data_IF_094553328537
#
_entry.id   IF_094553328537
#
_cell.length_a   1.000
_cell.length_b   1.000
_cell.length_c   1.000
_cell.angle_alpha   90.00
_cell.angle_beta   90.00
_cell.angle_gamma   90.00
#
_symmetry.space_group_name_H-M   'P 1'
#
loop_
_entity.id
_entity.type
_entity.pdbx_description
1 polymer ?
#
# COMPACT_ATOMS: atom_id res chain seq x y z
N UNK A 1 -14.55 3.24 30.05
CA UNK A 1 -15.27 2.34 29.62
C UNK A 1 -15.88 2.49 28.13
N UNK A 2 -16.05 2.24 27.05
CA UNK A 2 -16.02 2.36 25.64
C UNK A 2 -17.07 1.43 25.34
N UNK A 3 -18.58 1.59 25.27
CA UNK A 3 -19.55 0.44 25.03
C UNK A 3 -19.33 0.70 23.42
N UNK A 4 -18.56 -0.25 23.02
CA UNK A 4 -18.53 -0.88 21.71
C UNK A 4 -20.10 -0.84 20.75
N UNK A 5 -20.19 -0.57 19.95
CA UNK A 5 -22.00 -0.76 19.23
C UNK A 5 -21.48 -2.35 18.49
N UNK A 6 -22.67 -3.44 19.02
CA UNK A 6 -22.33 -4.78 18.28
C UNK A 6 -22.40 -4.85 17.10
N UNK A 7 -22.02 -5.61 16.50
CA UNK A 7 -21.72 -5.68 14.73
C UNK A 7 -23.31 -5.81 13.78
N UNK A 8 -24.16 -6.70 14.96
CA UNK A 8 -25.53 -6.64 14.81
C UNK A 8 -26.64 -5.63 14.83
N UNK A 9 -26.11 -4.51 14.81
CA UNK A 9 -26.99 -3.13 14.96
C UNK A 9 -26.84 -2.14 13.73
N UNK A 10 -26.88 -2.43 12.78
CA UNK A 10 -27.00 -1.13 11.57
C UNK A 10 -27.84 -1.54 11.43
N UNK A 11 -29.20 -0.71 12.10
CA UNK A 11 -30.46 -0.44 11.39
C UNK A 11 -30.17 0.29 10.05
N UNK A 12 -31.39 0.17 9.32
CA UNK A 12 -31.44 1.54 8.19
C UNK A 12 -32.02 2.63 8.68
N UNK A 13 -31.31 3.77 8.29
CA UNK A 13 -31.40 4.86 8.18
C UNK A 13 -31.85 5.75 8.94
N UNK A 14 -31.72 6.74 10.21
CA UNK A 14 -32.21 7.84 10.95
C UNK A 14 -31.36 7.52 12.08
N UNK A 15 -30.33 9.21 11.85
CA UNK A 15 -29.84 10.10 12.55
C UNK A 15 -28.76 9.26 13.29
N UNK A 16 -28.03 11.05 13.59
CA UNK A 16 -26.79 10.86 14.11
C UNK A 16 -25.13 10.71 13.59
N UNK A 17 -24.60 10.53 13.01
CA UNK A 17 -23.28 10.10 12.63
C UNK A 17 -22.79 9.38 14.00
N UNK A 18 -22.61 8.21 13.61
CA UNK A 18 -22.00 7.16 14.60
C UNK A 18 -20.14 7.43 14.02
N UNK A 19 -19.96 7.95 15.62
CA UNK A 19 -18.25 7.50 15.83
C UNK A 19 -17.91 6.71 15.97
N UNK A 20 -17.04 6.02 14.63
CA UNK A 20 -16.23 4.93 14.91
C UNK A 20 -14.80 5.18 15.64
N UNK A 21 -14.48 4.90 17.00
CA UNK A 21 -13.08 5.01 17.28
C UNK A 21 -12.51 3.82 17.04
N UNK A 22 -10.87 3.59 16.17
CA UNK A 22 -10.37 2.45 15.86
C UNK A 22 -8.89 2.87 16.30
N UNK A 23 -8.49 1.73 17.05
CA UNK A 23 -7.41 1.75 17.54
C UNK A 23 -6.65 0.12 17.17
N UNK A 24 -5.25 0.64 16.75
CA UNK A 24 -4.85 -1.46 15.81
C UNK A 24 -4.84 -2.23 17.77
N UNK A 25 -4.99 -2.97 17.19
CA UNK A 25 -3.84 -4.22 18.02
C UNK A 25 -2.39 -4.02 19.07
N UNK A 26 -2.06 -3.27 19.13
CA UNK A 26 -0.44 -3.55 19.72
C UNK A 26 -0.39 -4.85 20.46
N UNK A 27 -0.83 -5.82 20.56
CA UNK A 27 0.02 -6.86 21.14
C UNK A 27 0.31 -7.45 19.73
N UNK A 28 -0.20 -7.67 19.09
CA UNK A 28 0.46 -8.56 17.60
C UNK A 28 1.71 -7.75 16.70
N UNK A 29 2.51 -8.71 16.58
CA UNK A 29 4.25 -9.08 16.25
C UNK A 29 3.59 -7.66 15.06
N UNK A 30 4.94 -6.82 14.55
CA UNK A 30 4.92 -5.54 13.60
C UNK A 30 5.05 -6.87 12.35
N UNK A 31 3.96 -6.72 11.52
CA UNK A 31 4.09 -7.27 10.25
C UNK A 31 3.93 -6.25 9.27
N UNK A 32 4.72 -5.74 8.55
CA UNK A 32 4.56 -4.79 7.19
C UNK A 32 4.82 -5.47 5.90
N UNK A 33 4.47 -4.48 4.72
CA UNK A 33 4.36 -4.70 3.42
C UNK A 33 5.21 -3.87 2.97
N UNK A 34 5.99 -4.73 1.53
CA UNK A 34 6.08 -3.48 0.40
C UNK A 34 5.16 -3.77 -0.50
N UNK A 35 4.61 -3.25 -0.94
CA UNK A 35 3.30 -3.93 -2.36
C UNK A 35 3.01 -2.97 -3.65
N UNK A 36 4.58 -2.93 -4.00
CA UNK A 36 4.47 -2.04 -5.20
C UNK A 36 3.96 -2.18 -6.88
N UNK A 37 2.83 -1.54 -7.41
CA UNK A 37 2.49 -1.44 -8.67
C UNK A 37 2.94 -1.38 -9.79
N UNK A 38 3.39 -2.65 -10.48
CA UNK A 38 3.91 -2.98 -12.09
C UNK A 38 3.65 -2.09 -12.63
N UNK A 39 3.17 -0.63 -13.08
CA UNK A 39 2.48 0.03 -13.91
C UNK A 39 3.80 1.60 -13.96
N UNK A 40 4.96 1.45 -13.76
CA UNK A 40 6.26 1.95 -14.19
C UNK A 40 7.39 1.82 -12.90
N UNK A 41 8.78 2.59 -13.49
CA UNK A 41 9.66 2.16 -12.20
C UNK A 41 9.35 2.81 -10.79
N UNK A 42 10.27 2.30 -10.06
CA UNK A 42 9.87 2.72 -8.87
C UNK A 42 10.91 4.42 -8.90
N UNK A 43 9.82 5.24 -8.35
CA UNK A 43 11.12 6.67 -8.30
C UNK A 43 11.37 7.38 -6.61
N UNK A 44 11.94 8.21 -6.46
CA UNK A 44 12.69 8.16 -5.15
C UNK A 44 11.68 8.20 -4.07
N UNK A 45 9.99 8.67 -4.13
CA UNK A 45 9.29 9.27 -3.60
C UNK A 45 8.49 7.48 -3.20
N UNK A 46 8.79 6.46 -4.24
CA UNK A 46 8.28 5.61 -3.65
C UNK A 46 9.50 4.45 -2.94
N UNK A 47 10.77 5.23 -3.30
CA UNK A 47 12.01 4.52 -2.68
C UNK A 47 11.70 4.86 -1.17
N UNK A 48 11.12 6.62 -0.65
CA UNK A 48 11.35 6.65 0.63
C UNK A 48 9.98 6.08 1.30
N UNK A 49 8.95 5.87 0.92
CA UNK A 49 7.77 4.56 0.99
C UNK A 49 8.26 3.45 1.55
N UNK A 50 9.13 2.97 0.58
CA UNK A 50 9.59 1.69 1.03
C UNK A 50 10.36 1.54 2.18
N UNK A 51 11.07 2.46 1.97
CA UNK A 51 12.46 2.67 2.94
C UNK A 51 12.08 2.64 4.14
N UNK A 52 10.99 3.39 4.65
CA UNK A 52 9.72 3.88 5.54
C UNK A 52 9.80 2.13 5.97
N UNK A 53 8.56 1.53 5.35
CA UNK A 53 7.79 0.56 5.73
C UNK A 53 8.90 -0.35 6.26
N UNK A 54 9.90 -0.46 5.37
CA UNK A 54 10.66 -1.72 5.75
C UNK A 54 11.55 -1.19 7.04
N UNK A 55 11.92 0.00 7.92
CA UNK A 55 12.77 0.36 8.52
C UNK A 55 11.56 0.67 9.81
N UNK A 56 10.51 0.74 9.66
CA UNK A 56 9.02 0.77 10.53
C UNK A 56 9.34 -1.25 11.05
N UNK A 57 8.99 -1.91 10.24
CA UNK A 57 9.07 -3.11 10.52
C UNK A 57 10.43 -3.40 11.27
N UNK A 58 11.72 -3.27 10.27
CA UNK A 58 13.04 -4.30 10.90
C UNK A 58 13.13 -3.43 12.16
N UNK A 59 12.76 -2.19 12.52
CA UNK A 59 13.22 -2.01 13.94
C UNK A 59 12.38 -2.42 14.81
N UNK A 60 11.29 -2.82 14.90
CA UNK A 60 10.17 -3.45 15.93
C UNK A 60 10.64 -5.14 15.34
N UNK A 61 12.19 -5.91 15.21
CA UNK A 61 11.82 -6.82 14.95
C UNK A 61 10.91 -7.50 14.30
N UNK A 62 10.21 -7.15 13.52
CA UNK A 62 8.79 -7.40 12.49
C UNK A 62 8.90 -8.08 11.21
N UNK A 63 8.11 -8.91 10.73
CA UNK A 63 8.22 -8.96 9.43
C UNK A 63 7.92 -8.56 7.69
N UNK A 64 8.52 -8.41 6.94
CA UNK A 64 8.32 -8.03 6.23
C UNK A 64 8.08 -8.76 4.81
N UNK A 65 6.59 -8.56 4.17
CA UNK A 65 6.00 -9.00 2.75
C UNK A 65 6.06 -8.21 2.11
N UNK A 66 6.59 -9.16 0.70
CA UNK A 66 6.32 -8.28 -0.58
C UNK A 66 5.25 -8.37 -1.24
N UNK A 67 4.57 -7.35 -1.67
CA UNK A 67 3.15 -7.85 -2.92
C UNK A 67 2.73 -6.92 -3.83
N UNK A 68 2.94 -8.20 -4.84
CA UNK A 68 2.76 -7.44 -6.17
C UNK A 68 1.70 -6.70 -6.12
N UNK A 69 1.49 -5.57 -6.17
CA UNK A 69 -0.13 -4.93 -6.74
C UNK A 69 -0.17 -4.84 -8.24
N UNK A 70 -0.88 -5.98 -9.31
CA UNK A 70 -0.70 -6.08 -10.44
C UNK A 70 -2.64 -6.48 -10.95
N UNK A 71 -3.39 -6.07 -9.89
CA UNK A 71 -5.04 -6.46 -9.95
C UNK A 71 -5.49 -5.81 -11.79
N UNK A 72 -4.88 -4.62 -11.98
CA UNK A 72 -4.93 -3.93 -13.38
C UNK A 72 -4.80 -4.46 -13.97
N UNK A 73 -4.90 -5.59 -15.55
CA UNK A 73 -4.01 -6.25 -16.07
C UNK A 73 -4.01 -5.01 -17.21
N UNK A 74 -4.67 -4.20 -17.21
CA UNK A 74 -4.22 -3.08 -18.72
C UNK A 74 -3.01 -2.30 -18.53
N UNK A 75 -3.08 -1.86 -17.21
CA UNK A 75 -1.68 -0.95 -16.15
C UNK A 75 -0.58 -1.44 -15.81
N UNK A 76 -1.02 -3.08 -15.69
CA UNK A 76 0.42 -3.47 -14.64
C UNK A 76 1.15 -4.45 -16.41
N UNK A 77 2.10 -4.38 -16.12
CA UNK A 77 3.11 -5.09 -17.07
C UNK A 77 4.78 -5.69 -16.12
N UNK A 78 4.63 -7.52 -16.85
CA UNK A 78 5.80 -8.30 -16.00
C UNK A 78 7.35 -7.44 -16.00
N UNK A 79 7.49 -6.77 -16.71
CA UNK A 79 9.01 -6.17 -17.09
C UNK A 79 8.83 -5.02 -15.39
N UNK A 80 7.92 -4.35 -15.41
CA UNK A 80 8.02 -3.65 -14.40
C UNK A 80 8.31 -4.66 -12.97
N UNK A 81 7.38 -5.52 -13.04
CA UNK A 81 7.51 -6.36 -11.61
C UNK A 81 8.79 -6.66 -10.99
N UNK A 82 9.40 -7.21 -12.34
CA UNK A 82 10.82 -8.27 -12.54
C UNK A 82 12.01 -6.39 -11.82
N UNK A 83 11.67 -5.35 -12.79
CA UNK A 83 12.49 -4.04 -12.11
C UNK A 83 12.04 -3.65 -10.70
N UNK A 84 11.12 -3.45 -10.34
CA UNK A 84 11.10 -3.31 -9.04
C UNK A 84 11.48 -3.94 -7.70
N UNK A 85 11.30 -5.24 -7.93
CA UNK A 85 12.24 -5.93 -7.30
C UNK A 85 14.14 -5.90 -7.19
N UNK A 86 14.49 -5.79 -8.87
CA UNK A 86 15.89 -5.23 -8.20
C UNK A 86 16.35 -4.13 -7.60
N UNK A 87 15.11 -3.14 -7.53
CA UNK A 87 15.49 -2.18 -7.46
C UNK A 87 15.26 -2.08 -5.96
N UNK A 88 14.26 -2.66 -5.30
CA UNK A 88 14.34 -3.07 -3.81
C UNK A 88 15.46 -3.60 -3.30
N UNK A 89 16.07 -4.54 -4.00
CA UNK A 89 17.05 -5.55 -3.74
C UNK A 89 18.65 -4.46 -3.67
N UNK A 90 18.79 -3.59 -5.02
CA UNK A 90 19.81 -3.05 -4.76
C UNK A 90 19.64 -1.60 -3.71
N UNK A 91 18.50 -1.25 -3.22
CA UNK A 91 18.19 -0.56 -2.20
C UNK A 91 18.69 -1.17 -0.91
N UNK A 92 18.71 -2.73 -0.58
CA UNK A 92 19.06 -3.16 0.50
C UNK A 92 17.45 -3.39 1.04
N UNK A 93 16.21 -3.56 0.46
CA UNK A 93 15.30 -3.75 1.20
C UNK A 93 14.74 -5.43 1.06
N UNK A 94 14.96 -5.79 1.96
CA UNK A 94 14.16 -7.61 1.44
C UNK A 94 13.37 -7.72 2.32
N UNK A 95 12.72 -9.22 2.33
CA UNK A 95 11.56 -8.95 2.34
C UNK A 95 11.59 -10.87 3.12
N UNK A 96 10.62 -11.58 3.75
CA UNK A 96 10.75 -12.34 4.67
C UNK A 96 9.40 -13.31 3.58
N UNK A 97 8.58 -12.70 3.02
CA UNK A 97 7.64 -13.51 2.17
C UNK A 97 7.42 -12.54 0.90
N UNK A 98 7.01 -13.14 -0.45
CA UNK A 98 6.68 -12.58 -1.45
C UNK A 98 6.68 -13.68 -2.72
N UNK A 99 6.07 -13.32 -3.85
CA UNK A 99 6.18 -13.92 -5.23
C UNK A 99 7.58 -14.30 -5.63
N UNK A 100 7.90 -15.38 -6.48
CA UNK A 100 8.61 -16.38 -6.47
C UNK A 100 9.39 -15.63 -8.10
N UNK A 101 10.76 -15.38 -8.25
CA UNK A 101 10.94 -14.59 -9.37
C UNK A 101 12.29 -15.76 -9.78
N UNK A 102 11.70 -16.69 -10.68
CA UNK A 102 12.86 -17.88 -11.15
C UNK A 102 14.51 -16.86 -11.47
N UNK A 103 14.03 -16.01 -12.44
CA UNK A 103 15.17 -15.30 -13.46
C UNK A 103 16.12 -14.35 -11.86
N UNK A 104 15.82 -14.34 -10.46
CA UNK A 104 16.66 -13.67 -9.55
C UNK A 104 17.67 -14.30 -9.60
N UNK A 105 18.02 -15.28 -9.22
CA UNK A 105 18.92 -15.96 -9.18
C UNK A 105 20.43 -15.40 -10.01
N UNK A 106 19.88 -15.46 -10.94
CA UNK A 106 21.07 -14.49 -11.89
C UNK A 106 21.60 -13.26 -12.24
N UNK A 107 20.67 -12.81 -11.32
CA UNK A 107 21.23 -11.07 -11.25
C UNK A 107 20.95 -10.67 -9.84
N UNK A 108 21.41 -11.32 -9.18
CA UNK A 108 22.03 -11.39 -7.56
C UNK A 108 23.60 -10.88 -7.74
N UNK A 109 24.43 -11.43 -8.41
CA UNK A 109 25.77 -11.12 -8.74
C UNK A 109 25.85 -10.05 -8.80
N UNK A 110 25.09 -9.13 -9.71
CA UNK A 110 24.93 -7.10 -10.06
C UNK A 110 24.48 -6.77 -8.42
N UNK A 111 23.76 -7.52 -7.93
CA UNK A 111 23.03 -6.47 -6.59
C UNK A 111 23.54 -6.38 -5.86
N UNK A 112 24.51 -7.89 -5.48
CA UNK A 112 25.52 -7.82 -3.81
C UNK A 112 26.57 -7.32 -3.57
N UNK A 113 26.79 -6.51 -2.74
CA UNK A 113 27.99 -6.10 -2.86
C UNK A 113 29.13 -7.32 -2.51
N UNK A 114 30.02 -7.79 -3.03
CA UNK A 114 31.60 -8.40 -3.05
C UNK A 114 31.64 -9.08 -2.14
N UNK A 115 31.38 -8.29 -0.24
CA UNK A 115 31.42 -9.14 0.53
C UNK A 115 30.25 -9.94 1.31
N UNK A 116 28.97 -9.82 0.60
CA UNK A 116 27.78 -10.61 0.41
C UNK A 116 27.95 -12.14 -0.21
N UNK A 117 28.67 -12.18 -1.72
CA UNK A 117 29.32 -13.18 -2.72
C UNK A 117 29.58 -14.30 -2.11
N UNK A 118 30.72 -14.00 -1.11
CA UNK A 118 31.30 -15.15 -0.53
C UNK A 118 30.32 -15.82 0.86
N UNK A 119 29.21 -15.63 0.71
CA UNK A 119 28.02 -16.44 1.27
C UNK A 119 27.19 -17.03 0.64
N UNK A 120 26.93 -17.22 -0.61
CA UNK A 120 26.25 -17.62 -1.32
C UNK A 120 26.38 -19.00 -2.24
N UNK A 121 27.64 -19.40 -2.03
CA UNK A 121 28.19 -20.84 -2.14
C UNK A 121 27.75 -21.75 -0.87
N UNK A 122 27.36 -21.41 -0.20
CA UNK A 122 27.13 -22.34 1.01
C UNK A 122 25.85 -22.99 1.03
N UNK A 123 25.13 -22.90 0.18
CA UNK A 123 23.49 -23.00 -0.31
C UNK A 123 23.21 -24.69 -0.58
N UNK A 124 23.63 -25.47 0.50
CA UNK A 124 23.70 -26.99 0.63
C UNK A 124 21.70 -27.20 0.37
N UNK A 125 21.23 -27.71 -0.13
CA UNK A 125 19.58 -28.59 -0.40
C UNK A 125 18.99 -28.51 0.13
N UNK A 126 19.21 -29.49 1.72
CA UNK A 126 18.84 -29.16 2.82
C UNK A 126 18.09 -28.84 3.65
N UNK A 127 16.86 -28.39 4.50
CA UNK A 127 16.62 -27.31 5.05
C UNK A 127 16.75 -27.46 6.80
N UNK A 128 18.01 -26.51 7.14
CA UNK A 128 17.99 -26.90 8.40
C UNK A 128 16.57 -27.13 9.63
N UNK A 129 16.38 -27.64 10.50
CA UNK A 129 15.72 -28.05 11.33
C UNK A 129 15.36 -26.40 12.16
N UNK A 130 13.91 -26.25 12.26
CA UNK A 130 13.41 -25.28 13.19
C UNK A 130 14.30 -24.53 14.50
N UNK A 131 15.24 -25.18 15.32
CA UNK A 131 16.04 -25.01 16.48
C UNK A 131 17.16 -24.90 16.00
N UNK A 132 17.71 -23.99 15.37
CA UNK A 132 19.03 -23.44 14.86
C UNK A 132 19.11 -21.84 14.02
N UNK A 133 17.53 -21.02 14.51
CA UNK A 133 17.79 -19.87 13.57
C UNK A 133 18.50 -19.24 14.71
N UNK A 134 19.77 -18.71 13.87
CA UNK A 134 20.26 -17.24 14.59
C UNK A 134 20.13 -16.10 14.01
N UNK A 135 19.56 -15.18 15.06
CA UNK A 135 19.24 -13.57 14.80
C UNK A 135 20.07 -12.98 13.20
N UNK A 136 19.88 -13.29 12.53
CA UNK A 136 20.87 -12.05 11.30
C UNK A 136 20.87 -13.46 10.10
N UNK A 137 20.69 -14.64 10.10
CA UNK A 137 20.83 -15.24 8.55
C UNK A 137 19.82 -14.40 7.45
N UNK A 138 20.14 -13.54 6.61
CA UNK A 138 19.58 -13.46 5.72
C UNK A 138 18.75 -14.23 4.96
N UNK A 139 17.56 -14.48 5.12
CA UNK A 139 16.19 -15.18 4.21
C UNK A 139 16.21 -14.52 3.15
N UNK A 140 16.67 -15.47 1.98
CA UNK A 140 16.73 -15.38 0.09
C UNK A 140 15.41 -14.75 -0.05
N UNK A 141 15.33 -13.56 -0.68
CA UNK A 141 13.69 -12.72 -0.75
C UNK A 141 13.52 -13.21 -2.25
N UNK A 142 13.68 -14.99 -2.72
CA UNK A 142 12.58 -15.43 -3.54
C UNK A 142 11.92 -16.47 -2.84
N UNK A 143 11.89 -16.79 -1.87
CA UNK A 143 11.22 -18.03 -1.36
C UNK A 143 9.55 -17.50 -0.95
N UNK A 144 9.03 -18.21 -1.68
CA UNK A 144 7.37 -18.58 -1.74
C UNK A 144 7.11 -17.95 0.00
N UNK A 145 6.17 -17.98 0.56
CA UNK A 145 5.65 -18.09 1.96
C UNK A 145 4.16 -18.51 2.49
N UNK A 146 4.16 -18.52 3.28
CA UNK A 146 2.67 -19.43 3.93
C UNK A 146 1.00 -18.68 3.46
N UNK A 147 1.17 -17.53 3.10
CA UNK A 147 0.46 -16.71 2.82
C UNK A 147 -0.17 -16.13 1.12
N UNK A 148 0.68 -17.19 0.39
CA UNK A 148 0.94 -17.21 -1.02
C UNK A 148 -0.52 -17.10 -1.80
N UNK A 149 -1.00 -17.04 -2.76
CA UNK A 149 0.17 -16.26 -3.80
C UNK A 149 0.34 -14.81 -3.77
N UNK A 150 1.13 -14.27 -4.14
CA UNK A 150 1.24 -12.79 -3.31
C UNK A 150 1.27 -12.24 -4.78
N UNK A 151 1.31 -12.00 -5.96
CA UNK A 151 0.49 -11.30 -7.10
C UNK A 151 -1.10 -11.60 -6.95
N UNK A 152 -1.59 -9.94 -6.92
CA UNK A 152 -2.71 -9.67 -6.45
C UNK A 152 -3.61 -10.26 -7.64
N UNK A 153 -3.26 -10.51 -9.12
CA UNK A 153 -3.88 -10.81 -10.20
C UNK A 153 -4.04 -12.54 -10.53
N UNK A 154 -3.37 -13.45 -8.83
CA UNK A 154 -3.67 -14.64 -8.79
C UNK A 154 -4.67 -14.48 -7.80
N UNK A 155 -4.61 -13.39 -6.90
CA UNK A 155 -5.56 -13.88 -5.61
C UNK A 155 -7.35 -13.45 -6.02
N UNK A 156 -7.65 -12.91 -7.12
CA UNK A 156 -9.13 -12.79 -7.44
C UNK A 156 -10.18 -13.55 -7.11
N UNK A 157 -9.80 -14.83 -6.49
CA UNK A 157 -10.74 -15.93 -5.72
C UNK A 157 -11.13 -15.41 -4.51
N UNK A 158 -10.16 -15.35 -3.89
CA UNK A 158 -10.16 -14.23 -2.59
C UNK A 158 -11.41 -13.01 -2.77
N UNK A 159 -10.51 -12.14 -3.85
CA UNK A 159 -12.00 -10.92 -3.54
C UNK A 159 -13.05 -11.45 -4.04
N UNK A 160 -13.36 -12.27 -4.79
CA UNK A 160 -14.86 -12.58 -4.96
C UNK A 160 -15.38 -13.14 -3.90
N UNK A 161 -15.00 -14.04 -3.04
CA UNK A 161 -15.28 -14.34 -1.65
C UNK A 161 -15.72 -13.04 -1.33
N UNK A 162 -14.90 -12.72 -0.71
CA UNK A 162 -14.90 -11.53 0.38
C UNK A 162 -15.91 -10.11 -0.35
N UNK A 163 -15.91 -10.19 -1.42
CA UNK A 163 -17.57 -9.20 -2.57
C UNK A 163 -18.59 -9.83 -2.17
N UNK A 164 -18.63 -11.54 -2.12
CA UNK A 164 -19.91 -12.37 -2.09
C UNK A 164 -20.70 -12.41 -0.50
N UNK A 165 -19.07 -12.42 0.75
CA UNK A 165 -19.82 -12.26 1.45
C UNK A 165 -20.50 -10.66 1.95
N UNK A 166 -19.71 -9.50 1.37
CA UNK A 166 -20.46 -7.94 1.43
C UNK A 166 -22.05 -8.12 1.30
N UNK A 167 -22.21 -8.92 0.26
CA UNK A 167 -23.82 -9.11 -0.56
C UNK A 167 -24.37 -9.38 0.03
N UNK A 168 -24.25 -10.91 0.34
CA UNK A 168 -25.04 -11.93 1.54
C UNK A 168 -25.90 -10.78 3.17
N UNK A 169 -24.42 -10.25 3.13
CA UNK A 169 -24.83 -9.15 4.75
C UNK A 169 -25.62 -7.88 4.01
N UNK A 170 -25.24 -7.40 2.51
CA UNK A 170 -26.51 -6.58 2.48
C UNK A 170 -25.43 -5.13 2.35
N UNK A 171 -24.26 -5.33 2.62
CA UNK A 171 -23.17 -4.17 2.44
C UNK A 171 -22.82 -3.65 0.98
N UNK A 172 -23.20 -4.25 0.20
CA UNK A 172 -22.71 -3.44 -1.35
C UNK A 172 -23.99 -3.49 -2.02
N UNK A 173 -24.19 -2.88 -2.96
CA UNK A 173 -25.27 -2.84 -4.24
C UNK A 173 -24.45 -2.29 -5.74
N UNK A 174 -25.49 -2.87 -6.48
CA UNK A 174 -25.14 -2.93 -7.88
C UNK A 174 -25.11 -1.61 -8.13
N UNK A 175 -24.26 -0.37 -9.47
CA UNK A 175 -24.13 0.91 -9.85
C UNK A 175 -23.99 0.71 -11.30
N UNK A 176 -25.21 1.41 -11.71
CA UNK A 176 -25.38 1.26 -13.39
C UNK A 176 -24.75 2.87 -13.96
N UNK A 177 -24.29 3.02 -12.83
CA UNK A 177 -23.90 5.15 -13.72
C UNK A 177 -22.74 4.58 -14.12
N UNK A 178 -22.68 5.17 -15.59
CA UNK A 178 -21.59 5.42 -16.56
C UNK A 178 -20.61 6.83 -15.87
N UNK A 179 -19.16 6.20 -16.69
CA UNK A 179 -18.09 7.33 -16.23
C UNK A 179 -18.57 8.73 -16.57
N UNK A 180 -19.11 8.79 -17.36
CA UNK A 180 -19.74 10.14 -17.85
C UNK A 180 -20.43 11.03 -16.76
N UNK A 181 -21.76 10.14 -16.43
CA UNK A 181 -22.82 10.22 -15.64
C UNK A 181 -22.05 10.48 -14.59
N UNK A 182 -20.72 9.75 -13.83
CA UNK A 182 -19.84 10.19 -11.95
C UNK A 182 -19.40 11.52 -12.56
N UNK A 183 -18.70 11.52 -13.88
CA UNK A 183 -18.21 12.65 -14.21
C UNK A 183 -18.74 14.44 -13.76
N UNK A 184 -20.30 14.44 -14.23
CA UNK A 184 -21.07 15.28 -14.24
C UNK A 184 -22.21 15.37 -13.34
N UNK A 185 -22.00 14.61 -12.33
CA UNK A 185 -22.19 14.52 -10.58
C UNK A 185 -20.90 14.93 -9.83
N UNK A 186 -19.44 14.86 -10.55
CA UNK A 186 -18.35 15.24 -10.23
C UNK A 186 -18.47 16.71 -9.91
N UNK A 187 -18.84 17.53 -11.21
CA UNK A 187 -18.65 19.23 -11.23
C UNK A 187 -19.28 20.15 -10.28
N UNK A 188 -19.41 19.61 -8.82
CA UNK A 188 -20.22 20.32 -7.88
C UNK A 188 -18.58 20.85 -6.99
N UNK A 189 -18.39 21.67 -6.82
CA UNK A 189 -17.25 22.55 -6.15
C UNK A 189 -16.56 22.21 -5.04
N UNK A 190 -16.96 20.74 -5.02
CA UNK A 190 -16.44 20.46 -3.17
C UNK A 190 -15.41 19.19 -3.60
N UNK A 191 -14.99 18.97 -4.71
CA UNK A 191 -14.09 18.00 -4.91
C UNK A 191 -12.72 17.85 -3.96
N UNK A 192 -12.65 17.04 -2.77
CA UNK A 192 -11.55 17.17 -2.08
C UNK A 192 -11.00 15.96 -2.35
N UNK A 193 -9.85 15.93 -2.11
CA UNK A 193 -8.37 14.95 -2.58
C UNK A 193 -9.47 13.27 -2.68
N UNK A 194 -10.23 12.93 -2.35
CA UNK A 194 -11.06 11.88 -2.58
C UNK A 194 -12.10 11.82 -3.82
N UNK A 195 -11.90 12.92 -4.58
CA UNK A 195 -12.39 13.23 -5.79
C UNK A 195 -13.83 13.32 -5.50
N UNK A 196 -14.71 13.15 -6.53
CA UNK A 196 -16.35 13.53 -5.82
C UNK A 196 -17.17 12.79 -5.52
N UNK A 197 -17.97 12.77 -4.29
CA UNK A 197 -18.65 11.90 -3.66
C UNK A 197 -19.82 11.43 -4.54
N UNK A 198 -19.68 10.37 -4.08
CA UNK A 198 -21.01 9.17 -5.02
C UNK A 198 -22.48 9.50 -4.77
N UNK A 199 -23.10 10.24 -4.98
CA UNK A 199 -24.96 10.88 -4.60
C UNK A 199 -25.56 9.78 -4.64
N UNK A 200 -24.97 8.47 -4.81
CA UNK A 200 -26.11 7.42 -4.12
C UNK A 200 -27.13 6.52 -5.07
N UNK A 201 -27.29 7.57 -6.40
CA UNK A 201 -27.91 7.30 -7.07
C UNK A 201 -28.80 5.73 -7.31
N UNK A 202 -27.50 5.01 -7.31
CA UNK A 202 -28.37 3.63 -7.41
C UNK A 202 -28.82 2.91 -6.19
N UNK A 203 -28.41 3.66 -5.28
CA UNK A 203 -28.32 2.95 -3.81
C UNK A 203 -29.55 2.30 -3.47
N UNK A 204 -30.53 2.76 -4.11
CA UNK A 204 -32.58 2.20 -3.57
C UNK A 204 -32.82 1.74 -4.79
N UNK A 205 -32.41 1.69 -5.83
CA UNK A 205 -32.41 0.95 -6.46
C UNK A 205 -33.19 -0.44 -6.96
N UNK A 206 -35.05 -0.37 -6.95
CA UNK A 206 -35.65 -1.80 -6.92
C UNK A 206 -34.79 -3.00 -7.14
N UNK A 207 -35.70 -4.20 -7.22
CA UNK A 207 -35.44 -5.24 -8.38
C UNK A 207 -35.63 -4.95 -9.67
N UNK A 208 -37.05 -4.67 -9.90
CA UNK A 208 -37.41 -4.11 -11.27
C UNK A 208 -36.46 -3.48 -11.80
N UNK A 209 -36.49 -2.30 -11.68
CA UNK A 209 -35.28 -1.45 -12.12
C UNK A 209 -33.77 -1.97 -12.21
N UNK A 210 -33.26 -2.83 -11.27
CA UNK A 210 -32.00 -3.64 -11.61
C UNK A 210 -32.31 -4.92 -12.76
N UNK A 211 -33.29 -5.67 -12.77
CA UNK A 211 -33.36 -6.36 -13.32
C UNK A 211 -33.92 -5.72 -15.41
N UNK A 212 -34.35 -4.30 -15.42
CA UNK A 212 -34.45 -3.92 -16.63
C UNK A 212 -33.31 -3.65 -16.42
N UNK A 213 -32.31 -2.96 -16.21
CA UNK A 213 -30.81 -2.26 -16.54
C UNK A 213 -29.95 -3.42 -17.21
N UNK A 214 -30.14 -4.78 -16.33
CA UNK A 214 -29.21 -5.90 -16.82
C UNK A 214 -29.80 -6.30 -18.06
N UNK A 215 -31.02 -6.21 -18.45
CA UNK A 215 -31.87 -6.71 -19.40
C UNK A 215 -31.65 -5.86 -20.79
N UNK A 216 -31.21 -4.23 -20.56
CA UNK A 216 -30.56 -3.47 -21.75
C UNK A 216 -28.96 -3.51 -21.41
N UNK A 217 -28.18 -4.70 -21.33
CA UNK A 217 -27.28 -5.08 -21.20
C UNK A 217 -25.96 -4.29 -20.27
N UNK A 218 -26.27 -3.63 -19.39
CA UNK A 218 -25.67 -2.39 -18.64
C UNK A 218 -24.93 -3.50 -17.37
N UNK A 219 -23.47 -3.24 -17.31
CA UNK A 219 -22.57 -4.07 -16.36
C UNK A 219 -22.56 -3.33 -15.35
N UNK A 220 -22.82 -3.49 -13.93
CA UNK A 220 -22.82 -2.73 -12.78
C UNK A 220 -21.59 -3.04 -12.22
N UNK A 221 -21.13 -1.96 -11.54
CA UNK A 221 -19.88 -2.01 -10.40
C UNK A 221 -20.33 -2.15 -9.04
N UNK A 222 -20.19 -2.91 -7.90
CA UNK A 222 -20.30 -3.14 -7.00
C UNK A 222 -20.03 -1.82 -6.19
N UNK A 223 -21.05 -1.51 -5.39
CA UNK A 223 -20.44 -0.19 -4.16
C UNK A 223 -21.05 -0.63 -2.88
N UNK A 224 -19.69 -0.45 -2.05
CA UNK A 224 -20.45 -0.42 -0.42
C UNK A 224 -20.62 0.74 0.00
N UNK A 225 -21.78 0.44 0.95
CA UNK A 225 -22.97 1.27 1.36
C UNK A 225 -22.02 1.61 2.81
N UNK A 226 -21.79 2.86 2.62
CA UNK A 226 -21.19 3.79 3.62
C UNK A 226 -22.45 4.49 4.67
N UNK A 227 -22.42 3.87 5.75
CA UNK A 227 -23.40 4.93 6.40
C UNK A 227 -22.80 6.24 6.99
N UNK A 228 -23.41 7.32 7.35
CA UNK A 228 -23.13 8.23 7.39
C UNK A 228 -22.32 8.26 8.63
N UNK A 229 -21.44 7.56 8.75
CA UNK A 229 -20.21 7.56 9.78
C UNK A 229 -19.08 8.11 9.70
N UNK A 230 -18.39 8.69 11.29
CA UNK A 230 -17.19 9.16 10.96
C UNK A 230 -16.34 8.20 11.54
N UNK A 231 -15.08 8.26 10.57
CA UNK A 231 -14.07 7.03 11.13
C UNK A 231 -13.04 8.25 11.75
N UNK A 232 -12.54 7.66 13.00
CA UNK A 232 -11.44 8.16 14.07
C UNK A 232 -10.47 7.12 14.24
N UNK A 233 -9.24 7.76 13.80
CA UNK A 233 -7.83 7.18 14.00
C UNK A 233 -6.40 7.26 14.15
N UNK A 234 -5.86 6.96 14.76
CA UNK A 234 -4.46 7.93 15.05
C UNK A 234 -3.31 7.24 13.91
N UNK A 235 -2.99 8.20 13.67
CA UNK A 235 -2.04 7.72 12.23
C UNK A 235 -0.68 8.41 13.25
N UNK A 236 0.40 7.33 12.77
CA UNK A 236 1.72 7.67 13.72
C UNK A 236 2.53 8.77 13.00
N UNK A 237 2.64 9.14 11.79
CA UNK A 237 3.53 10.64 11.53
C UNK A 237 1.98 11.60 11.13
N UNK A 238 0.86 11.12 10.71
CA UNK A 238 -0.04 12.46 10.80
C UNK A 238 -0.99 12.70 11.91
N UNK A 239 -0.97 11.99 12.58
CA UNK A 239 -1.36 11.98 14.21
C UNK A 239 -2.98 12.10 13.88
N UNK A 240 -3.55 12.30 15.21
CA UNK A 240 -5.41 11.88 15.03
C UNK A 240 -5.65 12.55 14.23
N UNK A 241 -6.29 11.92 13.26
CA UNK A 241 -7.83 11.50 12.00
C UNK A 241 -9.21 11.41 12.35
N UNK A 242 -9.66 12.30 12.11
CA UNK A 242 -11.24 12.35 11.90
C UNK A 242 -11.60 12.70 10.71
N UNK A 243 -12.50 11.80 9.87
CA UNK A 243 -12.75 11.67 8.41
C UNK A 243 -13.94 11.28 8.56
N UNK A 244 -14.96 12.04 7.83
CA UNK A 244 -16.47 11.25 7.31
C UNK A 244 -16.42 10.53 6.22
N UNK A 245 -17.30 9.08 6.16
CA UNK A 245 -17.27 8.34 4.98
C UNK A 245 -17.73 9.33 4.01
N UNK A 246 -18.83 9.99 4.07
CA UNK A 246 -19.51 11.03 2.98
C UNK A 246 -18.37 12.28 2.44
N UNK A 247 -17.39 12.29 3.18
CA UNK A 247 -16.33 13.29 3.15
C UNK A 247 -15.19 12.86 2.02
N UNK A 248 -15.31 11.35 2.49
CA UNK A 248 -14.15 10.71 1.85
C UNK A 248 -14.92 9.80 0.53
N UNK A 249 -15.71 10.88 -0.09
CA UNK A 249 -16.33 10.14 -1.48
C UNK A 249 -17.40 8.87 -1.64
N UNK A 250 -17.87 8.98 -0.14
CA UNK A 250 -19.32 7.88 0.03
C UNK A 250 -19.27 6.91 -0.45
N UNK A 251 -20.16 6.60 -0.94
CA UNK A 251 -20.22 5.28 -1.57
C UNK A 251 -19.20 4.89 -2.21
N UNK A 252 -18.14 4.01 -2.28
CA UNK A 252 -17.27 3.51 -3.21
C UNK A 252 -17.19 2.53 -3.54
N UNK A 253 -16.57 2.35 -5.14
CA UNK A 253 -16.79 1.33 -5.88
C UNK A 253 -15.31 -0.07 -5.50
N UNK A 254 -15.99 -1.55 -5.05
CA UNK A 254 -15.44 -2.68 -4.56
C UNK A 254 -15.08 -3.45 -5.87
N UNK A 255 -16.01 -3.48 -6.84
CA UNK A 255 -15.59 -3.89 -8.18
C UNK A 255 -16.28 -3.23 -9.16
N UNK A 256 -15.13 -2.85 -10.61
CA UNK A 256 -15.87 -1.77 -11.33
C UNK A 256 -16.43 -2.80 -12.45
N UNK A 257 -17.00 -2.04 -13.49
CA UNK A 257 -18.28 -2.25 -14.38
C UNK A 257 -17.52 -3.22 -15.67
N UNK A 258 -16.65 -3.35 -15.68
CA UNK A 258 -15.16 -4.33 -16.44
C UNK A 258 -14.73 -5.70 -15.62
N UNK A 259 -15.28 -5.81 -14.44
CA UNK A 259 -14.95 -7.08 -13.64
C UNK A 259 -14.10 -6.95 -12.86
N UNK A 260 -13.12 -5.83 -12.64
CA UNK A 260 -11.58 -5.77 -12.52
C UNK A 260 -12.46 -5.06 -10.71
N UNK A 261 -11.64 -6.16 -9.80
CA UNK A 261 -11.56 -5.74 -8.67
C UNK A 261 -11.15 -4.14 -7.84
N UNK A 262 -11.65 -3.49 -7.61
CA UNK A 262 -10.93 -2.25 -6.78
C UNK A 262 -10.05 -2.27 -5.80
N UNK A 263 -9.20 -1.56 -6.05
CA UNK A 263 -8.03 -1.07 -5.09
C UNK A 263 -8.52 -1.02 -3.51
N UNK A 264 -9.45 -0.62 -3.13
CA UNK A 264 -9.59 -0.61 -1.61
C UNK A 264 -10.37 -1.72 -1.20
N UNK A 265 -10.81 -2.61 -1.81
CA UNK A 265 -11.29 -4.18 -1.64
C UNK A 265 -10.20 -4.92 -1.74
N UNK A 266 -9.29 -4.97 -2.55
CA UNK A 266 -8.03 -5.44 -2.97
C UNK A 266 -6.68 -5.27 -1.69
N UNK A 267 -6.54 -4.42 -1.41
CA UNK A 267 -5.46 -4.22 -0.50
C UNK A 267 -6.26 -4.54 0.88
N UNK A 268 -7.17 -4.38 1.35
CA UNK A 268 -7.86 -4.93 2.74
C UNK A 268 -7.67 -6.33 2.78
N UNK A 269 -8.32 -7.43 1.44
CA UNK A 269 -8.60 -8.52 1.66
C UNK A 269 -7.09 -8.87 1.77
N UNK A 270 -6.36 -8.80 1.07
CA UNK A 270 -4.91 -9.19 1.01
C UNK A 270 -4.21 -9.35 2.47
N UNK A 271 -4.13 -7.68 2.73
CA UNK A 271 -3.46 -7.27 4.12
C UNK A 271 -4.83 -8.27 5.27
N UNK A 272 -5.90 -8.41 5.50
CA UNK A 272 -5.73 -9.98 5.94
C UNK A 272 -5.52 -11.05 5.66
N UNK A 273 -5.36 -11.38 5.10
CA UNK A 273 -5.00 -12.89 4.54
C UNK A 273 -3.55 -13.24 4.75
N UNK A 274 -3.03 -11.70 4.73
CA UNK A 274 -1.42 -11.74 4.98
C UNK A 274 -1.08 -11.86 6.20
N UNK A 275 -1.94 -11.51 6.87
CA UNK A 275 -1.91 -11.07 8.53
C UNK A 275 -1.27 -9.69 8.60
N UNK A 276 -0.87 -8.64 7.78
CA UNK A 276 -0.43 -7.52 7.91
C UNK A 276 -0.65 -6.28 9.45
N UNK A 277 -0.13 -6.27 10.60
CA UNK A 277 -0.20 -5.65 11.49
C UNK A 277 0.09 -3.94 11.45
N UNK A 278 1.08 -3.89 10.36
CA UNK A 278 1.27 -2.30 10.35
C UNK A 278 1.10 -1.87 8.43
N UNK A 279 0.69 -0.46 8.32
CA UNK A 279 0.69 -0.25 6.82
C UNK A 279 1.50 1.56 6.87
N UNK A 280 2.52 0.97 6.13
CA UNK A 280 2.76 2.06 6.02
C UNK A 280 3.52 2.91 4.29
N UNK A 281 2.60 3.88 3.39
CA UNK A 281 2.45 4.21 2.59
C UNK A 281 2.71 5.92 2.30
N UNK A 282 2.82 6.83 1.37
CA UNK A 282 2.85 8.04 0.48
C UNK A 282 1.41 8.82 1.46
N UNK A 283 1.12 9.56 1.47
CA UNK A 283 -0.14 10.58 2.65
C UNK A 283 -0.75 10.76 1.46
N UNK A 284 -0.93 10.85 0.62
CA UNK A 284 -1.38 11.03 -0.85
C UNK A 284 -2.65 9.85 -0.98
N UNK A 285 -2.66 9.10 0.06
CA UNK A 285 -3.84 8.00 -0.17
C UNK A 285 -4.17 8.04 1.46
N UNK A 286 -3.75 8.68 2.31
CA UNK A 286 -4.34 8.92 3.69
C UNK A 286 -6.29 9.15 3.21
N UNK A 287 -6.58 10.08 2.80
CA UNK A 287 -7.69 10.10 2.35
C UNK A 287 -8.85 8.41 2.34
N UNK A 288 -8.23 7.30 1.81
CA UNK A 288 -8.29 6.48 1.19
C UNK A 288 -8.34 5.84 2.89
N UNK A 289 -7.94 5.37 3.88
CA UNK A 289 -7.99 5.05 5.16
C UNK A 289 -9.38 4.86 5.47
N UNK A 290 -10.13 5.81 5.74
CA UNK A 290 -11.06 5.75 6.50
C UNK A 290 -12.30 4.65 5.75
N UNK A 291 -12.29 4.28 4.53
CA UNK A 291 -12.46 3.31 3.27
C UNK A 291 -11.84 1.87 3.44
N UNK A 292 -10.74 1.77 4.06
CA UNK A 292 -10.34 0.95 4.01
C UNK A 292 -10.86 0.12 5.30
N UNK A 293 -10.47 1.15 6.73
CA UNK A 293 -11.38 1.01 7.84
C UNK A 293 -12.33 0.53 8.08
N UNK A 294 -13.65 1.01 7.15
CA UNK A 294 -14.81 0.49 6.81
C UNK A 294 -15.16 -1.08 6.65
N UNK A 295 -14.25 -1.24 5.78
CA UNK A 295 -13.95 -2.59 4.72
C UNK A 295 -13.23 -3.86 6.08
N UNK A 296 -12.70 -3.17 6.57
CA UNK A 296 -12.34 -3.92 8.11
C UNK A 296 -13.32 -4.44 9.01
N UNK A 297 -14.08 -2.98 9.10
CA UNK A 297 -14.94 -3.57 10.36
C UNK A 297 -15.96 -4.21 9.45
N UNK A 298 -16.53 -4.06 8.57
CA UNK A 298 -17.55 -4.96 7.54
C UNK A 298 -17.17 -6.36 7.55
N UNK A 299 -15.52 -6.56 7.18
CA UNK A 299 -15.26 -7.78 7.08
C UNK A 299 -15.25 -8.75 8.65
N UNK A 300 -14.92 -7.94 9.68
CA UNK A 300 -15.21 -8.23 11.51
C UNK A 300 -13.54 -8.28 11.66
N UNK A 301 -12.93 -7.79 10.58
CA UNK A 301 -11.41 -8.27 11.36
C UNK A 301 -11.14 -6.84 12.00
N UNK A 302 -9.70 -7.57 12.46
CA UNK A 302 -8.82 -5.95 13.37
C UNK A 302 -8.44 -4.95 12.22
N UNK A 303 -7.92 -3.78 12.45
CA UNK A 303 -7.83 -3.04 11.88
C UNK A 303 -6.22 -2.88 11.84
N UNK A 304 -5.04 -2.55 11.06
CA UNK A 304 -4.10 -2.57 10.84
C UNK A 304 -3.41 -0.95 11.57
N UNK A 305 -2.31 -0.79 12.33
CA UNK A 305 -1.72 0.61 11.93
C UNK A 305 -1.13 1.19 11.33
N UNK A 306 -1.79 2.30 10.80
CA UNK A 306 -1.45 3.01 9.83
C UNK A 306 -0.19 4.40 10.63
N UNK A 307 0.75 4.34 9.02
CA UNK A 307 1.80 5.35 9.01
C UNK A 307 2.06 6.21 7.49
N UNK A 308 1.30 6.60 7.78
CA UNK A 308 1.59 8.22 6.43
C UNK A 308 2.87 8.56 6.10
N UNK A 309 3.49 8.35 5.42
CA UNK A 309 5.00 8.80 4.78
C UNK A 309 4.69 10.01 3.82
N UNK A 310 5.25 11.72 4.84
CA UNK A 310 5.16 12.43 3.40
C UNK A 310 5.67 12.17 2.53
N UNK A 311 4.86 13.27 0.94
CA UNK A 311 5.60 13.17 -0.01
C UNK A 311 6.87 13.89 -0.40
N UNK A 312 7.48 13.32 -1.68
CA UNK A 312 8.93 13.78 -1.99
C UNK A 312 7.91 14.24 -3.30
N UNK A 313 7.96 15.67 -3.43
CA UNK A 313 7.95 16.82 -4.10
C UNK A 313 9.21 16.91 -5.59
N UNK A 314 8.78 17.43 -6.57
CA UNK A 314 9.99 18.44 -7.38
C UNK A 314 9.85 19.01 -6.77
N UNK A 315 11.01 19.82 -7.76
CA UNK A 315 11.21 21.32 -7.67
C UNK A 315 10.20 22.54 -7.81
N UNK A 316 9.27 21.99 -8.29
CA UNK A 316 8.11 22.95 -8.60
C UNK A 316 6.60 22.71 -7.67
N UNK A 317 6.97 21.53 -6.67
CA UNK A 317 6.03 21.47 -5.55
C UNK A 317 5.09 20.50 -6.78
N UNK A 318 5.23 19.85 -7.58
CA UNK A 318 4.47 18.57 -7.78
C UNK A 318 4.93 17.34 -7.49
N UNK A 319 3.51 16.20 -7.64
CA UNK A 319 4.25 15.27 -7.21
C UNK A 319 5.27 14.29 -8.07
N UNK A 320 6.26 13.78 -7.47
CA UNK A 320 7.29 12.95 -8.68
C UNK A 320 6.26 11.87 -9.29
N UNK A 321 6.38 12.33 -11.16
CA UNK A 321 6.11 11.14 -11.81
C UNK A 321 6.85 10.53 -12.51
N UNK A 322 6.32 9.64 -13.73
CA UNK A 322 7.30 9.24 -14.61
C UNK A 322 7.68 10.00 -15.63
N UNK A 323 7.23 11.49 -15.74
CA UNK A 323 7.98 12.19 -16.80
C UNK A 323 9.42 12.88 -15.99
N UNK A 324 9.24 12.29 -14.41
CA UNK A 324 10.90 12.71 -14.01
C UNK A 324 11.79 11.10 -13.88
N UNK A 325 12.11 10.79 -15.11
CA UNK A 325 12.72 9.92 -15.63
C UNK A 325 13.85 9.50 -14.85
N UNK A 326 14.75 10.24 -14.90
CA UNK A 326 16.19 10.51 -13.81
C UNK A 326 15.95 10.85 -12.78
N UNK A 327 14.75 10.54 -11.91
CA UNK A 327 14.78 10.31 -10.37
C UNK A 327 14.11 8.56 -10.41
N UNK A 328 13.79 7.61 -11.33
CA UNK A 328 13.35 6.47 -11.13
C UNK A 328 15.18 5.96 -10.74
N UNK A 329 14.55 4.97 -10.01
CA UNK A 329 15.36 3.79 -8.93
C UNK A 329 16.64 3.33 -10.33
N UNK A 330 15.88 2.51 -11.02
CA UNK A 330 16.33 1.86 -11.98
C UNK A 330 17.61 3.08 -13.20
N UNK A 331 17.18 4.01 -13.17
CA UNK A 331 18.22 5.02 -13.82
C UNK A 331 19.26 5.47 -12.86
N UNK A 332 19.00 5.57 -11.53
CA UNK A 332 20.30 5.65 -11.27
C UNK A 332 21.24 5.14 -11.13
N UNK A 333 20.64 3.52 -10.72
CA UNK A 333 21.17 2.23 -10.73
C UNK A 333 21.98 2.33 -12.45
N UNK A 334 21.49 2.46 -13.15
CA UNK A 334 22.54 2.43 -14.69
C UNK A 334 23.37 3.60 -14.59
N UNK A 335 23.40 4.75 -13.93
CA UNK A 335 24.27 5.90 -14.01
C UNK A 335 25.43 5.76 -13.11
N UNK A 336 25.04 4.12 -12.45
CA UNK A 336 26.27 4.01 -11.26
C UNK A 336 25.95 4.61 -9.71
N UNK A 337 25.06 5.15 -9.62
CA UNK A 337 24.87 5.92 -8.43
C UNK A 337 25.04 5.05 -7.41
N UNK A 338 25.60 5.07 -6.20
CA UNK A 338 25.77 4.07 -5.17
C UNK A 338 23.99 3.97 -4.64
N UNK A 339 23.70 3.20 -4.05
CA UNK A 339 22.69 2.63 -3.57
C UNK A 339 22.33 2.89 -2.48
N UNK A 340 24.18 3.31 -1.03
CA UNK A 340 24.36 3.93 0.03
C UNK A 340 23.57 5.32 -0.11
N UNK A 341 23.82 5.45 -1.12
CA UNK A 341 23.86 7.22 -1.69
C UNK A 341 22.38 7.67 -1.81
N UNK A 342 21.40 7.12 -2.55
CA UNK A 342 20.31 6.95 -2.44
C UNK A 342 19.71 6.67 -0.85
N UNK A 343 19.88 5.74 -0.49
CA UNK A 343 19.06 5.46 0.87
C UNK A 343 19.71 6.37 2.22
N UNK A 344 21.14 6.91 2.34
CA UNK A 344 21.50 8.04 2.99
C UNK A 344 20.84 9.55 2.63
N UNK A 345 20.55 9.97 1.55
CA UNK A 345 19.92 10.70 0.68
C UNK A 345 18.44 10.97 1.25
N UNK A 346 17.61 9.95 1.32
CA UNK A 346 16.16 9.87 1.69
C UNK A 346 16.67 10.08 3.17
N UNK A 347 17.17 9.32 3.87
CA UNK A 347 16.88 9.33 5.46
C UNK A 347 17.62 10.74 5.60
N UNK A 348 18.54 11.51 4.88
CA UNK A 348 18.64 13.00 5.25
C UNK A 348 17.07 13.71 5.40
N UNK A 349 16.68 13.40 4.34
CA UNK A 349 15.10 14.01 3.46
C UNK A 349 14.01 13.87 4.57
N UNK A 350 13.69 12.76 5.18
CA UNK A 350 13.37 12.28 5.84
C UNK A 350 13.45 12.94 7.46
N UNK A 351 14.66 13.68 7.62
CA UNK A 351 15.00 13.69 9.04
C UNK A 351 15.35 12.81 9.84
N UNK A 352 15.85 11.44 9.50
CA UNK A 352 16.44 10.37 10.26
C UNK A 352 18.19 10.81 10.36
N UNK A 353 18.57 11.55 9.62
CA UNK A 353 20.21 12.08 9.73
C UNK A 353 20.14 13.56 9.46
N UNK A 354 21.49 13.66 9.89
CA UNK A 354 21.49 15.06 10.10
C UNK A 354 22.17 15.83 8.65
N UNK A 355 22.75 15.09 7.79
CA UNK A 355 23.27 14.90 6.63
C UNK A 355 22.83 14.15 5.97
N UNK A 356 23.27 14.31 4.65
CA UNK A 356 23.21 13.08 3.64
C UNK A 356 24.56 12.19 3.66
N UNK A 357 24.37 10.87 4.31
CA UNK A 357 26.05 10.40 4.39
C UNK A 357 25.84 8.73 3.60
N UNK A 358 26.54 8.04 2.75
CA UNK A 358 26.55 6.68 2.44
C UNK A 358 25.93 5.94 3.82
N UNK A 359 24.95 5.39 3.80
CA UNK A 359 24.14 4.65 4.83
C UNK A 359 23.27 3.41 3.84
N UNK A 360 23.32 2.62 4.70
CA UNK A 360 22.40 1.00 4.17
C UNK A 360 21.30 1.34 5.14
N UNK A 361 20.12 0.25 4.57
CA UNK A 361 19.05 0.13 5.66
C UNK A 361 19.12 0.06 6.84
N UNK A 362 19.71 -1.04 7.12
CA UNK A 362 20.24 -1.95 7.99
C UNK A 362 20.49 -1.20 9.42
N UNK A 363 21.86 -0.35 8.92
CA UNK A 363 22.55 0.50 10.08
C UNK A 363 21.68 1.73 10.20
N UNK A 364 20.25 2.13 9.43
CA UNK A 364 19.74 2.71 9.93
C UNK A 364 18.37 2.42 11.07
N UNK A 365 18.17 0.92 10.88
CA UNK A 365 17.24 0.33 11.55
C UNK A 365 17.98 0.41 12.86
N UNK A 366 19.17 -0.08 13.05
CA UNK A 366 19.45 0.20 14.62
C UNK A 366 19.11 1.60 15.17
N UNK A 367 19.24 2.61 14.91
CA UNK A 367 19.10 3.49 14.93
C UNK A 367 17.68 4.62 14.91
N UNK A 368 16.95 3.60 14.58
CA UNK A 368 15.20 3.99 13.73
C UNK A 368 14.57 4.55 14.40
N UNK A 369 13.98 5.79 14.49
CA UNK A 369 12.94 6.92 15.65
C UNK A 369 11.90 7.37 14.85
N UNK A 370 10.61 6.72 14.82
CA UNK A 370 9.56 7.38 13.89
C UNK A 370 9.15 8.93 14.13
N UNK A 371 9.54 9.38 15.35
CA UNK A 371 9.07 10.34 16.26
C UNK A 371 10.15 11.83 15.48
N UNK A 372 11.25 11.40 14.40
CA UNK A 372 12.35 12.21 14.00
C UNK A 372 10.99 12.71 12.64
N UNK A 373 10.67 11.71 12.13
CA UNK A 373 10.47 12.01 10.69
C UNK A 373 9.28 13.11 10.59
N UNK A 374 9.94 14.10 9.80
CA UNK A 374 9.37 15.05 9.27
C UNK A 374 7.83 14.75 8.73
N UNK A 375 6.91 15.95 9.58
CA UNK A 375 5.42 15.87 8.85
C UNK A 375 4.72 16.35 7.87
N UNK A 376 5.70 17.03 6.73
CA UNK A 376 5.33 18.16 5.89
C UNK A 376 6.13 17.28 4.74
N UNK A 377 5.45 17.57 3.12
CA UNK A 377 5.98 17.44 2.24
C UNK A 377 7.35 17.93 2.17
N UNK A 378 8.22 17.07 1.45
CA UNK A 378 9.63 17.48 1.20
C UNK A 378 9.57 18.09 -0.31
N UNK A 379 9.92 19.32 -0.69
CA UNK A 379 10.25 19.65 -2.28
C UNK A 379 11.82 19.54 -2.28
N UNK A 380 12.12 18.24 -3.26
CA UNK A 380 13.35 18.11 -3.87
C UNK A 380 14.14 19.18 -4.52
N UNK A 381 15.26 19.56 -4.56
CA UNK A 381 15.77 20.88 -5.33
C UNK A 381 16.22 20.22 -7.07
N UNK A 382 16.18 20.96 -7.95
CA UNK A 382 16.04 20.70 -9.34
C UNK A 382 17.48 19.42 -9.57
N UNK A 383 18.78 19.82 -8.75
CA UNK A 383 19.86 18.99 -9.08
C UNK A 383 20.23 17.55 -8.50
N UNK A 384 18.81 17.40 -7.82
CA UNK A 384 18.98 15.84 -6.94
C UNK A 384 19.48 14.72 -7.59
N UNK A 385 19.55 14.58 -8.82
CA UNK A 385 20.67 13.21 -9.39
C UNK A 385 22.35 13.78 -9.69
N UNK A 386 22.47 14.62 -9.52
CA UNK A 386 24.07 15.35 -9.74
C UNK A 386 24.31 15.36 -8.07
N UNK A 387 23.71 15.88 -7.28
CA UNK A 387 24.07 15.74 -5.65
C UNK A 387 24.12 13.96 -5.62
N UNK A 388 23.24 13.36 -5.50
CA UNK A 388 23.42 11.75 -5.46
C UNK A 388 24.86 11.13 -6.20
N UNK A 389 24.97 11.43 -7.16
CA UNK A 389 26.23 10.72 -8.09
C UNK A 389 28.01 11.54 -7.60
N UNK A 390 27.53 13.04 -6.73
CA UNK A 390 28.68 13.06 -5.75
C UNK A 390 28.79 12.88 -4.70
N UNK A 391 27.82 12.21 -3.94
CA UNK A 391 28.15 11.37 -2.77
C UNK A 391 28.27 9.78 -2.74
N UNK A 392 28.07 9.30 -4.28
CA UNK A 392 29.02 7.72 -4.36
C UNK A 392 29.30 7.59 -5.31
#
# INVERSE_FOLDING_TARGET
MAQGCPPSSIAPAGNAGCLLAVAPDQSRPVRGRLAPSPTGHIHLGNAASFLMAWLCARAAGGQMVLRMEDIDPDRSRPEFAVDMVRDLLWLGLDWDEGPEFPELPDLLPDLLPASSQDRASDLSPNPPCDACATPGAHRMPWRGGPHGPYSQSERLALYADALARLEREGYVYPCFCTRKELRLLASAPHAGECGPAYPGTCRQLGQHDRARRLAEGRRPAMRVRCADTVIAFTDRIAGPQRMSLAECGGDFAVRRSDGVFAYQLAVVVDDIAMGITQVVRGDDILASTPRQIWLYRLLGEPVPEYVHVPLLLDHEGERLAKRHGSLAVAALRSAGVSPRAVVGYLAWRLGLRNAPELVTPHELAGIFDLARVVRQPLVLPEDVDDVLRRMG
#
